data_IF_988644483616
#
_entry.id   IF_988644483616
#
_cell.length_a   1.000
_cell.length_b   1.000
_cell.length_c   1.000
_cell.angle_alpha   90.00
_cell.angle_beta   90.00
_cell.angle_gamma   90.00
#
_symmetry.space_group_name_H-M   'P 1'
#
loop_
_entity.id
_entity.type
_entity.pdbx_description
1 polymer ?
#
# COMPACT_ATOMS: atom_id res chain seq x y z
N UNK A 1 -14.28 16.67 -13.21
CA UNK A 1 -12.90 17.01 -12.42
C UNK A 1 -11.39 15.85 -12.60
N UNK A 2 -10.70 17.19 -12.12
CA UNK A 2 -9.18 17.09 -12.52
C UNK A 2 -8.59 16.33 -10.88
N UNK A 3 -8.08 15.22 -11.28
CA UNK A 3 -7.33 14.41 -9.99
C UNK A 3 -5.80 15.69 -10.24
N UNK A 4 -5.64 16.07 -8.90
CA UNK A 4 -4.19 16.85 -8.97
C UNK A 4 -3.67 15.49 -8.13
N UNK A 5 -2.35 15.58 -8.87
CA UNK A 5 -1.16 14.74 -7.88
C UNK A 5 0.10 15.13 -8.43
N UNK A 6 0.85 15.27 -8.01
CA UNK A 6 2.13 15.70 -7.45
C UNK A 6 3.08 14.26 -6.97
N UNK A 7 4.24 14.43 -8.03
CA UNK A 7 5.29 13.45 -8.07
C UNK A 7 6.39 13.86 -7.11
N UNK A 8 7.20 13.25 -6.64
CA UNK A 8 8.62 13.93 -5.83
C UNK A 8 8.94 12.70 -5.71
N UNK A 9 10.14 12.74 -6.94
CA UNK A 9 11.33 11.84 -6.60
C UNK A 9 12.44 12.75 -5.48
N UNK A 10 13.04 10.77 -4.86
CA UNK A 10 13.63 10.96 -3.52
C UNK A 10 13.06 11.48 -2.34
N UNK A 11 11.46 11.53 -2.28
CA UNK A 11 11.06 12.23 -0.95
C UNK A 11 11.32 12.50 0.49
N UNK A 12 11.80 10.94 0.26
CA UNK A 12 12.03 9.92 1.45
C UNK A 12 13.42 10.01 2.05
N UNK A 13 14.09 10.48 2.99
CA UNK A 13 15.32 10.31 3.11
C UNK A 13 15.70 8.94 3.24
N UNK A 14 16.43 8.29 2.73
CA UNK A 14 17.25 7.12 2.12
C UNK A 14 17.16 6.35 2.94
N UNK A 15 17.56 6.47 4.75
CA UNK A 15 17.12 5.67 5.63
C UNK A 15 16.18 5.30 5.86
N UNK A 16 14.89 6.05 5.82
CA UNK A 16 13.90 5.72 6.48
C UNK A 16 12.76 5.03 4.76
N UNK A 17 13.59 5.11 3.55
CA UNK A 17 12.96 4.74 2.59
C UNK A 17 13.59 3.29 2.33
N UNK A 18 14.93 3.17 3.11
CA UNK A 18 15.34 1.86 3.03
C UNK A 18 14.24 0.69 4.32
N UNK A 19 14.22 1.34 5.09
CA UNK A 19 13.37 0.89 6.24
C UNK A 19 11.89 0.59 5.51
N UNK A 20 11.60 1.23 5.24
CA UNK A 20 9.65 0.71 4.55
C UNK A 20 10.30 -0.49 3.47
N UNK A 21 11.10 -0.33 2.55
CA UNK A 21 11.35 -1.04 1.38
C UNK A 21 11.93 -2.77 2.29
N UNK A 22 13.04 -2.84 3.09
CA UNK A 22 12.84 -3.91 3.34
C UNK A 22 11.92 -4.38 4.25
N UNK A 23 10.84 -3.66 5.02
CA UNK A 23 9.81 -4.13 5.60
C UNK A 23 8.78 -4.91 4.37
N UNK A 24 8.26 -4.01 3.56
CA UNK A 24 7.34 -4.49 2.46
C UNK A 24 7.89 -5.68 1.66
N UNK A 25 9.29 -5.34 1.46
CA UNK A 25 10.03 -6.49 0.01
C UNK A 25 10.79 -7.82 1.00
N UNK A 26 10.33 -8.00 2.14
CA UNK A 26 10.86 -8.72 3.75
C UNK A 26 9.70 -9.86 3.50
N UNK A 27 10.77 -11.46 3.56
CA UNK A 27 9.83 -12.65 3.32
C UNK A 27 9.01 -12.25 5.15
N UNK A 28 8.63 -11.53 6.03
CA UNK A 28 7.87 -11.77 7.17
C UNK A 28 6.63 -11.04 6.81
N UNK A 29 6.58 -10.13 5.73
CA UNK A 29 5.66 -8.87 5.52
C UNK A 29 4.56 -9.68 5.34
N UNK A 30 3.12 -9.84 5.79
CA UNK A 30 1.61 -10.24 5.20
C UNK A 30 1.36 -10.19 4.72
N UNK A 31 1.25 -10.86 3.79
CA UNK A 31 0.66 -10.40 2.43
C UNK A 31 -1.00 -10.97 2.50
N UNK A 32 -2.04 -10.97 2.44
CA UNK A 32 -3.27 -11.15 2.25
C UNK A 32 -3.93 -11.24 0.78
N UNK A 33 -4.53 -12.61 0.71
CA UNK A 33 -5.19 -13.03 -0.82
C UNK A 33 -6.15 -12.17 -0.92
N UNK A 34 -6.48 -11.77 -1.82
CA UNK A 34 -7.91 -10.99 -2.36
C UNK A 34 -7.91 -11.57 -3.74
N UNK A 35 -9.14 -12.66 -4.16
CA UNK A 35 -9.32 -12.85 -4.86
C UNK A 35 -9.77 -12.41 -6.50
N UNK A 36 -10.55 -11.59 -6.12
CA UNK A 36 -11.14 -10.84 -7.05
C UNK A 36 -10.75 -9.50 -7.35
N UNK A 37 -10.52 -9.15 -8.66
CA UNK A 37 -10.16 -7.47 -8.47
C UNK A 37 -11.32 -7.33 -9.31
N UNK A 38 -12.85 -6.75 -8.63
CA UNK A 38 -13.43 -6.27 -9.29
C UNK A 38 -13.27 -5.17 -10.29
N UNK A 39 -13.22 -5.19 -11.18
CA UNK A 39 -13.80 -4.12 -12.41
C UNK A 39 -14.89 -4.39 -13.05
N UNK A 40 -15.51 -2.67 -12.74
CA UNK A 40 -17.12 -3.00 -13.27
C UNK A 40 -17.02 -2.89 -14.77
N UNK A 41 -17.63 -3.66 -15.40
CA UNK A 41 -17.77 -4.51 -16.90
C UNK A 41 -16.75 -5.23 -17.23
N UNK A 42 -16.09 -5.49 -16.52
CA UNK A 42 -14.91 -6.65 -17.05
C UNK A 42 -15.15 -8.15 -16.11
N UNK A 43 -15.50 -8.54 -17.03
CA UNK A 43 -15.79 -10.10 -16.50
C UNK A 43 -14.33 -11.06 -16.49
N UNK A 44 -13.58 -10.63 -15.67
CA UNK A 44 -12.29 -11.88 -15.65
C UNK A 44 -12.84 -12.84 -15.94
N UNK A 45 -12.02 -13.19 -17.07
CA UNK A 45 -11.96 -14.80 -17.48
C UNK A 45 -10.73 -15.60 -16.61
N UNK A 46 -11.12 -16.31 -15.46
CA UNK A 46 -10.01 -16.49 -14.33
C UNK A 46 -10.00 -15.23 -13.53
N UNK A 47 -9.17 -15.76 -12.37
CA UNK A 47 -9.65 -14.81 -11.25
C UNK A 47 -8.09 -13.86 -11.27
N UNK A 48 -8.46 -12.67 -11.67
CA UNK A 48 -7.10 -11.61 -11.39
C UNK A 48 -7.16 -11.80 -9.66
N UNK A 49 -6.17 -11.53 -9.29
CA UNK A 49 -6.11 -11.05 -8.03
C UNK A 49 -4.91 -10.24 -7.41
N UNK A 50 -4.96 -9.89 -6.38
CA UNK A 50 -4.21 -9.19 -5.36
C UNK A 50 -3.87 -9.52 -4.17
N UNK A 51 -2.85 -8.96 -3.91
CA UNK A 51 -2.75 -8.82 -1.91
C UNK A 51 -2.40 -7.75 -1.62
N UNK A 52 -3.14 -7.49 -0.29
CA UNK A 52 -3.09 -6.44 0.31
C UNK A 52 -2.58 -6.17 1.82
N UNK A 53 -1.95 -5.60 2.93
CA UNK A 53 -1.82 -5.26 4.22
C UNK A 53 -2.52 -4.09 3.97
N UNK A 54 -3.69 -3.98 5.06
CA UNK A 54 -3.83 -2.64 6.00
C UNK A 54 -2.69 -2.31 7.04
N UNK A 55 -2.75 -1.20 6.76
CA UNK A 55 -1.98 -1.05 8.39
C UNK A 55 -3.10 -0.16 9.41
N UNK A 56 -3.63 0.46 8.41
CA UNK A 56 -4.75 1.34 9.16
C UNK A 56 -6.02 1.73 7.98
N UNK A 57 -7.48 1.74 9.16
CA UNK A 57 -8.57 2.06 8.46
C UNK A 57 -9.50 2.52 9.39
N UNK A 58 -9.81 3.73 9.58
CA UNK A 58 -10.38 4.44 10.56
C UNK A 58 -9.48 3.82 11.89
N UNK A 59 -8.99 3.09 12.48
CA UNK A 59 -8.39 3.10 13.21
C UNK A 59 -6.79 1.92 13.25
N UNK A 60 -5.58 1.81 14.08
CA UNK A 60 -4.43 1.10 13.71
C UNK A 60 -5.02 -0.59 13.59
N UNK A 61 -4.82 -0.77 12.41
CA UNK A 61 -5.54 -2.32 12.51
C UNK A 61 -3.80 -3.25 12.18
N UNK A 62 -2.95 -2.96 12.02
CA UNK A 62 -1.78 -3.88 12.18
C UNK A 62 -0.91 -3.44 12.80
N UNK A 63 0.09 -4.37 13.55
CA UNK A 63 1.41 -4.04 14.45
C UNK A 63 2.37 -3.31 13.85
N UNK A 64 2.38 -3.01 12.46
CA UNK A 64 3.26 -3.12 11.68
C UNK A 64 3.39 -1.42 11.36
N UNK A 65 1.71 -1.24 11.25
CA UNK A 65 1.58 0.50 11.39
C UNK A 65 2.61 1.15 11.75
N UNK A 66 3.52 1.40 13.05
CA UNK A 66 4.09 2.29 13.72
C UNK A 66 5.34 3.08 12.71
N UNK A 67 5.77 1.26 11.83
CA UNK A 67 6.79 1.42 11.12
C UNK A 67 6.39 2.59 9.76
N UNK A 68 5.17 2.45 9.73
CA UNK A 68 4.85 3.39 8.74
C UNK A 68 4.70 4.47 8.75
N UNK A 69 3.94 4.47 10.28
CA UNK A 69 3.77 6.05 10.80
C UNK A 69 5.27 7.20 10.57
N UNK A 70 6.40 6.36 11.29
CA UNK A 70 7.28 7.09 11.75
C UNK A 70 8.09 6.88 10.57
N UNK A 71 8.32 6.45 9.30
CA UNK A 71 8.93 6.36 8.32
C UNK A 71 8.65 6.99 7.34
N UNK A 72 7.32 7.12 6.75
CA UNK A 72 6.49 7.84 5.49
C UNK A 72 5.54 8.77 6.48
N UNK A 73 4.44 8.81 7.02
CA UNK A 73 3.02 9.52 7.54
C UNK A 73 3.83 10.68 7.91
N UNK A 74 4.96 10.59 8.88
CA UNK A 74 5.18 11.91 9.69
C UNK A 74 5.80 13.02 8.95
N UNK A 75 6.57 12.83 7.50
CA UNK A 75 6.91 13.02 6.59
C UNK A 75 5.57 14.01 5.53
N UNK A 76 4.75 13.34 5.87
CA UNK A 76 3.41 14.11 5.05
C UNK A 76 2.50 15.05 5.88
N UNK A 77 2.14 15.92 5.10
CA UNK A 77 0.95 17.31 5.82
C UNK A 77 -0.19 16.22 5.84
N UNK A 78 -0.68 15.48 6.62
CA UNK A 78 -2.01 15.24 6.87
C UNK A 78 -2.66 15.34 8.02
N UNK A 79 -4.17 15.64 7.65
CA UNK A 79 -4.79 16.27 8.23
C UNK A 79 -6.18 15.36 9.00
N UNK A 80 -6.40 14.36 7.85
CA UNK A 80 -7.01 13.22 9.07
C UNK A 80 -6.60 11.73 7.63
N UNK A 81 -6.67 11.16 8.47
CA UNK A 81 -5.94 9.06 8.01
C UNK A 81 -7.39 8.98 8.12
N UNK A 82 -7.79 8.42 7.19
CA UNK A 82 -8.46 7.36 7.01
C UNK A 82 -8.11 6.24 6.17
N UNK A 83 -7.34 5.90 5.79
CA UNK A 83 -6.52 4.62 5.13
C UNK A 83 -5.15 4.65 5.00
N UNK A 84 -4.63 3.61 5.61
CA UNK A 84 -3.01 2.96 5.32
C UNK A 84 -3.28 1.81 4.17
N UNK A 85 -2.59 1.35 3.20
CA UNK A 85 -2.75 0.67 2.66
C UNK A 85 -1.72 0.13 1.71
N UNK A 86 -1.05 -1.29 1.38
CA UNK A 86 -0.41 -1.78 0.61
C UNK A 86 -1.07 -2.90 0.03
N UNK A 87 -0.15 -2.55 -1.36
CA UNK A 87 -0.55 -3.45 -2.51
C UNK A 87 0.27 -3.92 -3.16
N UNK A 88 -0.28 -5.83 -4.11
CA UNK A 88 0.83 -6.10 -4.17
C UNK A 88 0.01 -6.62 -5.56
N UNK A 89 0.59 -6.03 -6.97
CA UNK A 89 -0.42 -6.89 -7.98
C UNK A 89 0.59 -7.47 -8.29
N UNK A 90 0.42 -8.95 -8.67
CA UNK A 90 1.52 -9.69 -9.73
C UNK A 90 0.86 -9.52 -11.41
N UNK A 91 2.17 -9.85 -11.89
CA UNK A 91 2.38 -9.68 -13.08
C UNK A 91 1.12 -11.05 -13.65
N UNK A 92 0.66 -10.90 -13.97
CA UNK A 92 -0.73 -12.07 -14.48
C UNK A 92 -1.09 -12.10 -15.95
N UNK A 93 -0.14 -12.53 -16.87
CA UNK A 93 -0.66 -13.03 -18.31
C UNK A 93 -2.19 -13.49 -18.28
N UNK A 94 -3.32 -12.70 -19.15
CA UNK A 94 -4.04 -12.69 -19.19
C UNK A 94 -4.64 -12.96 -20.95
#
# INVERSE_FOLDING_TARGET
>A
MKLKYKVIDNFLPKNNFEIIKNLILGKNFPWFYIPDISFKNIKSKGSLFYMHHVFYEKEVNSSLYDMIKNNLLNFLDIKALIRVKANLYPNQNI
#
